data_IF_811506102815
#
_entry.id   IF_811506102815
#
_cell.length_a   1.000
_cell.length_b   1.000
_cell.length_c   1.000
_cell.angle_alpha   90.00
_cell.angle_beta   90.00
_cell.angle_gamma   90.00
#
_symmetry.space_group_name_H-M   'P 1'
#
loop_
_entity.id
_entity.type
_entity.pdbx_description
1 polymer ?
#
# COMPACT_ATOMS: atom_id res chain seq x y z
N UNK A 1 -26.23 27.52 1.20
CA UNK A 1 -24.91 26.80 1.38
C UNK A 1 -23.96 27.55 0.29
N UNK A 2 -22.12 26.76 1.12
CA UNK A 2 -21.28 27.26 0.45
C UNK A 2 -20.33 26.41 -0.30
N UNK A 3 -20.40 26.63 -1.64
CA UNK A 3 -19.48 25.49 -2.60
C UNK A 3 -18.41 25.73 -2.83
N UNK A 4 -17.55 25.37 -3.07
CA UNK A 4 -15.79 25.83 -3.21
C UNK A 4 -15.43 24.42 -4.08
N UNK A 5 -14.42 24.69 -5.00
CA UNK A 5 -13.28 24.19 -5.61
C UNK A 5 -12.03 24.07 -4.76
N UNK A 6 -11.59 22.77 -4.35
CA UNK A 6 -10.11 22.88 -4.03
C UNK A 6 -9.33 22.16 -5.47
N UNK A 7 -8.10 22.56 -5.03
CA UNK A 7 -7.10 22.02 -6.18
C UNK A 7 -5.21 21.44 -5.13
N UNK A 8 -5.61 19.66 -5.42
CA UNK A 8 -4.27 19.47 -4.12
C UNK A 8 -3.58 18.82 -5.06
N UNK A 9 -2.75 19.41 -5.37
CA UNK A 9 -1.03 18.57 -5.97
C UNK A 9 -0.59 18.47 -5.05
N UNK A 10 0.10 16.65 -5.23
CA UNK A 10 0.57 16.04 -4.24
C UNK A 10 2.17 15.76 -4.97
N UNK A 11 3.18 15.38 -4.45
CA UNK A 11 4.56 15.18 -4.72
C UNK A 11 5.24 14.02 -3.74
N UNK A 12 5.37 12.96 -3.93
CA UNK A 12 5.94 11.94 -3.49
C UNK A 12 7.12 11.44 -4.18
N UNK A 13 8.66 11.34 -3.04
CA UNK A 13 9.54 10.58 -3.37
C UNK A 13 10.42 9.95 -2.89
N UNK A 14 10.81 8.66 -3.17
CA UNK A 14 11.49 7.67 -2.43
C UNK A 14 12.23 7.64 -2.76
N UNK A 15 13.68 7.56 -2.73
CA UNK A 15 14.84 6.98 -3.02
C UNK A 15 15.60 6.24 -2.00
N UNK A 16 16.11 5.31 -1.84
CA UNK A 16 17.49 4.53 -1.25
C UNK A 16 19.23 5.09 -1.85
N UNK A 17 19.46 5.74 -0.69
CA UNK A 17 21.18 5.74 -0.75
C UNK A 17 21.78 4.68 -0.13
N UNK A 18 23.04 4.15 -1.53
CA UNK A 18 24.09 2.97 -1.05
C UNK A 18 23.41 1.82 -1.14
N UNK A 19 21.99 1.06 -0.69
CA UNK A 19 21.93 -0.31 -0.68
C UNK A 19 21.22 -0.58 -2.00
N UNK A 20 21.71 -0.94 -3.12
CA UNK A 20 21.62 -1.82 -3.99
C UNK A 20 19.89 -2.55 -3.93
N UNK A 21 20.22 -3.45 -3.01
CA UNK A 21 19.01 -4.51 -2.68
C UNK A 21 17.78 -4.14 -1.85
N UNK A 22 17.70 -2.37 -1.54
CA UNK A 22 16.49 -1.87 -1.63
C UNK A 22 16.29 -0.24 -2.37
N UNK A 23 17.37 -0.13 -3.27
CA UNK A 23 17.45 0.85 -4.41
C UNK A 23 15.43 0.70 -5.60
N UNK A 24 14.83 -0.68 -5.35
CA UNK A 24 13.97 -1.21 -6.23
C UNK A 24 12.38 -0.74 -5.69
N UNK A 25 12.71 -0.59 -3.87
CA UNK A 25 11.90 0.07 -3.94
C UNK A 25 11.39 1.65 -3.97
N UNK A 26 12.04 2.60 -4.26
CA UNK A 26 12.50 3.96 -4.95
C UNK A 26 11.57 4.01 -5.80
N UNK A 27 10.55 5.34 -5.74
CA UNK A 27 9.85 5.41 -6.54
C UNK A 27 9.35 7.06 -6.90
N UNK A 28 8.81 7.81 -7.88
CA UNK A 28 8.49 9.42 -7.59
C UNK A 28 7.09 8.95 -8.22
N UNK A 29 6.31 9.78 -7.48
CA UNK A 29 4.34 9.65 -7.63
C UNK A 29 4.48 11.64 -7.95
N UNK A 30 3.72 11.80 -9.22
CA UNK A 30 2.67 13.09 -8.85
C UNK A 30 1.24 12.48 -9.25
N UNK A 31 0.29 13.31 -8.54
CA UNK A 31 -0.54 13.39 -8.35
C UNK A 31 -1.55 14.81 -8.32
N UNK A 32 -2.46 15.10 -9.04
CA UNK A 32 -3.13 15.77 -8.61
C UNK A 32 -4.92 15.68 -8.64
N UNK A 33 -5.21 16.23 -7.24
CA UNK A 33 -7.14 15.83 -7.12
C UNK A 33 -7.48 17.49 -7.26
N UNK A 34 -8.62 17.65 -7.70
CA UNK A 34 -9.89 18.29 -7.83
C UNK A 34 -11.04 17.65 -7.10
N UNK A 35 -11.41 18.45 -6.38
CA UNK A 35 -12.17 18.07 -5.03
C UNK A 35 -13.85 19.61 -5.48
N UNK A 36 -14.87 19.16 -5.93
CA UNK A 36 -16.20 20.00 -6.10
C UNK A 36 -16.87 20.49 -4.63
N UNK A 37 -16.82 20.74 -3.10
CA UNK A 37 -17.24 20.88 -2.24
C UNK A 37 -18.44 21.46 -2.29
N UNK A 38 -19.68 20.89 -1.44
CA UNK A 38 -20.69 21.50 -0.88
C UNK A 38 -21.05 21.28 0.77
N UNK A 39 -20.92 22.20 1.18
CA UNK A 39 -21.70 22.40 2.66
C UNK A 39 -22.98 22.12 2.50
N UNK A 40 -23.32 21.18 2.86
CA UNK A 40 -24.67 20.64 3.31
C UNK A 40 -25.12 21.28 4.52
N UNK A 41 -24.21 21.15 5.77
CA UNK A 41 -24.42 22.63 7.14
C UNK A 41 -23.39 22.58 7.70
N UNK A 42 -23.31 23.48 8.53
CA UNK A 42 -21.81 23.85 9.41
C UNK A 42 -20.84 22.85 9.76
N UNK A 43 -21.72 21.31 9.92
CA UNK A 43 -20.59 20.65 10.23
C UNK A 43 -21.12 19.63 9.37
N UNK A 44 -21.28 19.16 8.48
CA UNK A 44 -20.88 18.82 6.91
C UNK A 44 -20.85 18.79 5.91
N UNK A 45 -20.13 18.42 5.10
CA UNK A 45 -19.70 18.70 3.80
C UNK A 45 -19.58 17.65 3.11
N UNK A 46 -19.72 17.25 1.99
CA UNK A 46 -19.82 16.72 0.52
C UNK A 46 -18.82 17.06 -0.10
N UNK A 47 -17.84 16.20 -1.15
CA UNK A 47 -17.60 16.68 -2.15
C UNK A 47 -17.43 15.42 -2.99
N UNK A 48 -17.73 15.77 -4.49
CA UNK A 48 -17.58 15.06 -5.50
C UNK A 48 -15.66 15.32 -5.85
N UNK A 49 -14.99 14.04 -6.02
CA UNK A 49 -13.02 14.31 -6.72
C UNK A 49 -13.30 13.80 -7.92
N UNK A 50 -12.01 13.57 -8.44
CA UNK A 50 -11.07 13.56 -9.32
C UNK A 50 -9.88 13.46 -9.43
N UNK A 51 -9.35 12.67 -9.45
CA UNK A 51 -7.51 12.49 -9.22
C UNK A 51 -6.59 11.52 -10.54
N UNK A 52 -5.79 12.18 -11.00
CA UNK A 52 -4.61 11.91 -11.85
C UNK A 52 -3.57 11.80 -11.14
N UNK A 53 -2.76 10.43 -11.07
CA UNK A 53 -1.53 9.98 -10.79
C UNK A 53 -0.70 9.33 -11.83
N UNK A 54 0.20 9.74 -11.67
CA UNK A 54 1.24 9.30 -12.69
C UNK A 54 2.98 8.83 -11.58
N UNK A 55 2.84 7.43 -11.60
CA UNK A 55 4.02 6.81 -10.59
C UNK A 55 4.79 6.43 -11.60
N UNK A 56 6.56 6.69 -11.31
CA UNK A 56 7.91 5.92 -12.21
C UNK A 56 8.33 5.06 -11.16
N UNK A 57 8.55 4.00 -11.47
CA UNK A 57 9.96 3.45 -10.29
C UNK A 57 10.73 2.68 -10.90
N UNK A 58 11.80 3.01 -10.91
CA UNK A 58 13.04 3.30 -11.57
C UNK A 58 13.46 1.40 -11.00
N UNK A 59 13.70 0.40 -11.57
CA UNK A 59 14.41 -0.78 -10.35
C UNK A 59 15.54 -1.08 -11.23
N UNK A 60 16.59 -0.86 -10.38
CA UNK A 60 17.79 -0.99 -10.97
C UNK A 60 18.57 -2.26 -11.28
N UNK A 61 17.55 -3.31 -10.48
CA UNK A 61 17.87 -4.94 -11.14
C UNK A 61 17.34 -5.51 -12.36
N UNK A 62 18.17 -5.57 -13.56
CA UNK A 62 18.11 -6.08 -14.76
C UNK A 62 16.14 -6.85 -14.97
N UNK A 63 16.72 -8.03 -13.94
CA UNK A 63 15.03 -8.78 -13.76
C UNK A 63 13.82 -8.54 -13.51
N UNK A 64 13.83 -7.20 -12.44
CA UNK A 64 12.56 -6.45 -12.30
C UNK A 64 11.72 -5.81 -13.43
N UNK A 65 12.88 -4.97 -14.30
CA UNK A 65 12.06 -4.01 -14.98
C UNK A 65 11.84 -2.96 -14.66
N UNK A 66 11.93 -1.58 -15.66
CA UNK A 66 10.97 -0.07 -14.86
C UNK A 66 9.74 -0.18 -15.48
N UNK A 67 9.06 -0.33 -13.78
CA UNK A 67 7.34 -0.10 -13.73
C UNK A 67 6.93 1.43 -13.67
N UNK A 68 6.23 1.86 -14.86
CA UNK A 68 5.51 3.17 -14.47
C UNK A 68 4.01 2.54 -14.66
N UNK A 69 3.16 3.61 -13.97
CA UNK A 69 1.75 3.33 -13.72
C UNK A 69 1.26 4.56 -13.88
N UNK A 70 -0.17 4.64 -14.24
CA UNK A 70 -1.31 5.73 -14.80
C UNK A 70 -2.39 5.61 -13.66
N UNK A 71 -2.77 6.08 -13.18
CA UNK A 71 -3.70 5.96 -12.06
C UNK A 71 -4.94 7.04 -12.16
N UNK A 72 -6.10 7.26 -11.97
CA UNK A 72 -7.00 7.62 -12.22
C UNK A 72 -8.29 7.41 -10.85
N UNK A 73 -8.54 8.36 -10.18
CA UNK A 73 -9.18 8.11 -9.39
C UNK A 73 -10.50 8.75 -9.20
N UNK A 74 -12.22 8.88 -9.23
CA UNK A 74 -13.05 9.78 -9.04
C UNK A 74 -14.30 8.91 -8.20
N UNK A 75 -14.17 9.63 -7.61
CA UNK A 75 -16.35 9.61 -6.40
C UNK A 75 -16.41 10.50 -6.06
N UNK A 76 -16.83 10.21 -4.74
CA UNK A 76 -17.46 11.15 -3.28
C UNK A 76 -16.56 11.13 -2.29
N UNK A 77 -16.78 12.42 -1.39
CA UNK A 77 -16.34 11.91 0.04
C UNK A 77 -17.13 12.90 0.80
N UNK A 78 -17.52 12.56 2.33
CA UNK A 78 -17.90 13.28 3.15
C UNK A 78 -17.41 13.59 4.18
N UNK A 79 -17.68 14.32 4.80
CA UNK A 79 -16.90 15.19 6.41
C UNK A 79 -17.44 15.30 7.21
N UNK A 80 -17.87 14.97 8.36
CA UNK A 80 -18.80 15.72 9.64
C UNK A 80 -17.87 15.93 10.51
N UNK A 81 -18.58 16.94 11.23
CA UNK A 81 -18.21 17.28 12.76
C UNK A 81 -19.39 17.01 13.30
N UNK A 82 -19.75 16.14 14.06
CA UNK A 82 -20.75 16.05 14.71
C UNK A 82 -20.83 16.60 16.25
N UNK A 83 -19.51 17.09 16.64
CA UNK A 83 -19.46 18.08 17.76
C UNK A 83 -17.74 18.39 18.00
N UNK A 84 -17.71 18.96 19.27
CA UNK A 84 -16.36 19.27 18.81
C UNK A 84 -15.73 18.26 18.84
N UNK A 85 -15.71 17.15 19.60
CA UNK A 85 -15.54 15.75 19.93
C UNK A 85 -15.03 14.57 18.58
N UNK A 86 -16.03 14.95 17.82
CA UNK A 86 -16.16 14.11 16.70
C UNK A 86 -15.81 14.21 15.18
N UNK A 87 -14.69 13.85 14.94
CA UNK A 87 -14.81 14.14 13.31
C UNK A 87 -14.79 13.10 12.24
N UNK A 88 -15.60 13.08 11.38
CA UNK A 88 -15.37 11.55 10.50
C UNK A 88 -15.27 12.34 9.05
N UNK A 89 -14.55 11.32 8.24
CA UNK A 89 -13.95 11.26 6.59
C UNK A 89 -14.49 9.97 6.27
N UNK A 90 -14.91 9.92 5.19
CA UNK A 90 -15.60 8.75 4.47
C UNK A 90 -14.76 9.45 2.92
N UNK A 91 -14.32 8.91 1.90
CA UNK A 91 -13.96 8.60 0.70
C UNK A 91 -13.80 7.65 0.06
N UNK A 92 -14.64 7.65 -1.23
CA UNK A 92 -15.32 6.59 -1.70
C UNK A 92 -15.58 6.79 -3.14
N UNK A 93 -14.42 5.71 -4.04
CA UNK A 93 -14.80 6.09 -5.37
C UNK A 93 -14.48 4.86 -5.93
N UNK A 94 -13.98 4.76 -7.40
CA UNK A 94 -13.20 3.66 -8.47
C UNK A 94 -12.29 4.11 -9.06
N UNK A 95 -11.35 3.55 -8.88
CA UNK A 95 -10.01 3.62 -9.74
C UNK A 95 -9.29 2.77 -10.40
N UNK A 96 -8.62 3.44 -11.63
CA UNK A 96 -8.26 1.92 -12.54
C UNK A 96 -6.90 2.63 -12.38
N UNK A 97 -5.92 1.90 -13.00
CA UNK A 97 -4.42 1.97 -12.37
C UNK A 97 -4.14 1.26 -13.76
N UNK A 98 -3.41 1.52 -14.89
CA UNK A 98 -2.79 1.36 -15.95
C UNK A 98 -1.30 0.78 -16.05
N UNK A 99 -0.62 -0.43 -15.84
CA UNK A 99 0.75 -0.55 -15.50
C UNK A 99 1.53 -0.33 -16.89
N UNK A 100 2.34 0.04 -17.26
CA UNK A 100 3.15 -0.15 -18.01
C UNK A 100 4.71 -0.67 -17.65
N UNK A 101 4.98 -2.00 -18.46
CA UNK A 101 5.57 -3.01 -17.97
C UNK A 101 5.51 -3.78 -16.21
N UNK A 102 6.18 -4.57 -16.50
CA UNK A 102 5.75 -5.97 -15.44
C UNK A 102 4.91 -6.63 -15.74
N UNK A 103 4.04 -7.43 -14.75
CA UNK A 103 3.15 -8.62 -15.33
C UNK A 103 1.84 -8.02 -15.91
N UNK A 104 1.11 -8.38 -16.79
CA UNK A 104 0.11 -8.13 -17.88
C UNK A 104 -1.62 -7.59 -16.77
N UNK A 105 -1.06 -7.44 -15.77
CA UNK A 105 -2.60 -6.80 -14.79
C UNK A 105 -2.81 -5.60 -14.82
N UNK A 106 -3.85 -4.64 -15.30
CA UNK A 106 -4.17 -3.86 -14.62
C UNK A 106 -5.05 -3.44 -13.87
N UNK A 107 -5.28 -2.85 -12.59
CA UNK A 107 -6.54 -2.54 -11.85
C UNK A 107 -7.65 -1.68 -12.24
N UNK A 108 -8.93 -2.29 -11.84
CA UNK A 108 -9.81 -1.31 -12.04
C UNK A 108 -11.10 -1.31 -10.86
N UNK A 109 -11.11 -0.83 -9.80
CA UNK A 109 -11.99 -1.31 -8.53
C UNK A 109 -12.19 -0.27 -7.98
N UNK A 110 -13.32 -0.39 -6.75
CA UNK A 110 -13.84 0.74 -5.93
C UNK A 110 -12.26 1.18 -5.10
N UNK A 111 -12.34 1.78 -4.01
CA UNK A 111 -11.41 2.36 -3.35
C UNK A 111 -12.19 2.90 -2.26
N UNK A 112 -11.77 2.92 -1.39
CA UNK A 112 -12.08 3.42 0.49
C UNK A 112 -11.21 3.99 1.40
N UNK A 113 -11.46 5.20 1.75
CA UNK A 113 -10.72 5.55 3.28
C UNK A 113 -11.83 6.29 3.91
N UNK A 114 -11.83 5.60 5.26
CA UNK A 114 -12.82 5.76 5.89
C UNK A 114 -12.02 6.50 7.51
N UNK A 115 -12.39 7.27 7.83
CA UNK A 115 -11.60 8.02 9.25
C UNK A 115 -12.80 8.32 10.38
N UNK A 116 -12.63 8.12 11.46
CA UNK A 116 -13.72 8.71 12.51
C UNK A 116 -12.69 8.65 13.68
N UNK A 117 -12.53 10.02 14.02
CA UNK A 117 -11.36 11.04 15.68
C UNK A 117 -12.44 10.98 16.41
N UNK A 118 -12.49 10.71 17.48
CA UNK A 118 -13.29 10.70 18.82
C UNK A 118 -12.12 11.50 20.34
N UNK A 119 -12.51 12.69 20.24
CA UNK A 119 -12.27 13.05 21.63
C UNK A 119 -12.99 12.29 22.89
N UNK A 120 -12.39 11.57 23.25
CA UNK A 120 -13.14 10.64 24.71
C UNK A 120 -12.95 11.70 26.08
N UNK A 121 -12.47 12.84 26.23
CA UNK A 121 -12.07 13.47 26.99
C UNK A 121 -11.14 14.66 27.04
N UNK A 122 -10.68 16.09 27.68
CA UNK A 122 -9.58 16.88 27.04
C UNK A 122 -8.07 16.27 26.84
N UNK A 123 -7.79 15.06 27.40
CA UNK A 123 -6.63 14.71 26.75
C UNK A 123 -6.80 13.14 26.28
N UNK A 124 -7.82 12.86 25.45
CA UNK A 124 -7.83 11.45 25.23
C UNK A 124 -8.60 11.09 23.86
N UNK A 125 -7.58 10.90 23.10
CA UNK A 125 -8.61 10.79 21.31
C UNK A 125 -8.15 9.13 21.16
N UNK A 126 -9.46 8.80 20.50
CA UNK A 126 -9.25 7.43 19.58
C UNK A 126 -9.49 7.77 18.32
N UNK A 127 -9.00 7.10 17.19
CA UNK A 127 -9.06 7.51 15.81
C UNK A 127 -9.19 5.74 15.50
N UNK A 128 -10.11 6.21 14.58
CA UNK A 128 -10.58 3.81 13.97
C UNK A 128 -10.26 4.75 12.56
N UNK A 129 -9.19 4.24 11.53
CA UNK A 129 -9.41 4.03 10.12
C UNK A 129 -9.80 2.87 9.65
N UNK A 130 -10.16 3.07 8.24
CA UNK A 130 -10.35 1.81 7.10
C UNK A 130 -10.08 2.04 5.84
N UNK A 131 -9.49 1.06 5.28
CA UNK A 131 -8.88 1.89 4.04
C UNK A 131 -9.34 0.40 3.42
N UNK A 132 -9.34 0.62 1.54
CA UNK A 132 -9.52 -0.78 0.80
C UNK A 132 -9.05 0.12 -0.49
N UNK A 133 -7.83 -0.28 -0.87
CA UNK A 133 -6.88 0.25 -2.17
C UNK A 133 -6.43 -0.40 -2.57
N UNK A 134 -5.93 -0.94 -4.15
CA UNK A 134 -4.75 -1.36 -4.88
C UNK A 134 -3.71 -0.17 -4.81
N UNK A 135 -2.34 -1.11 -4.80
CA UNK A 135 -1.06 -0.81 -4.75
C UNK A 135 -0.31 -1.48 -5.85
N UNK A 136 0.30 -0.97 -5.87
CA UNK A 136 2.15 -1.31 -7.00
C UNK A 136 2.61 -2.49 -5.94
N UNK A 137 2.57 -3.52 -6.36
CA UNK A 137 3.56 -4.48 -6.21
C UNK A 137 4.74 -4.84 -6.46
N UNK A 138 5.78 -5.03 -5.58
CA UNK A 138 7.02 -5.30 -5.75
C UNK A 138 7.34 -6.35 -6.59
N UNK A 139 6.71 -7.84 -6.55
CA UNK A 139 6.51 -8.77 -7.73
C UNK A 139 6.25 -8.75 -8.88
N UNK A 140 7.48 -9.34 -9.37
CA UNK A 140 7.48 -9.20 -11.01
C UNK A 140 6.22 -9.86 -11.73
N UNK A 141 5.49 -11.21 -10.88
CA UNK A 141 4.73 -11.59 -11.49
C UNK A 141 3.28 -10.73 -11.25
N UNK A 142 3.63 -10.05 -10.95
CA UNK A 142 2.17 -9.05 -9.62
C UNK A 142 2.04 -7.41 -9.87
N UNK A 143 1.61 -6.93 -11.22
CA UNK A 143 1.56 -5.24 -10.82
C UNK A 143 1.01 -4.83 -9.71
N UNK A 144 -0.19 -5.43 -8.96
CA UNK A 144 -0.84 -4.84 -7.45
C UNK A 144 -0.96 -5.75 -6.35
N UNK A 145 -1.62 -5.26 -5.71
CA UNK A 145 -2.18 -6.21 -4.68
C UNK A 145 -3.01 -4.71 -3.94
N UNK A 146 -4.60 -5.45 -3.78
CA UNK A 146 -5.55 -4.84 -2.95
C UNK A 146 -5.76 -5.33 -1.50
N UNK A 147 -5.54 -3.93 -1.11
CA UNK A 147 -5.21 -3.67 0.25
C UNK A 147 -5.85 -3.34 0.85
N UNK A 148 -6.55 -4.23 2.42
CA UNK A 148 -7.51 -3.65 2.95
C UNK A 148 -6.76 -4.25 4.60
N UNK A 149 -7.11 -2.61 5.03
CA UNK A 149 -6.55 -2.04 6.17
C UNK A 149 -7.58 -1.54 7.10
N UNK A 150 -7.94 -2.02 8.18
CA UNK A 150 -7.76 -1.47 9.51
C UNK A 150 -7.62 -1.14 10.60
N UNK A 151 -7.31 -0.21 11.36
CA UNK A 151 -6.24 1.06 12.00
C UNK A 151 -7.46 1.20 13.08
N UNK A 152 -6.88 0.76 14.27
CA UNK A 152 -7.49 1.57 15.61
C UNK A 152 -6.23 2.27 16.48
N UNK A 153 -6.22 3.73 16.71
CA UNK A 153 -5.07 4.20 17.20
C UNK A 153 -5.99 5.21 18.69
N UNK A 154 -5.31 5.15 19.93
CA UNK A 154 -5.55 5.57 21.40
C UNK A 154 -4.13 6.32 21.49
N UNK A 155 -4.42 7.52 21.34
CA UNK A 155 -3.39 8.75 22.25
C UNK A 155 -4.20 9.27 23.54
N UNK A 156 -2.92 9.33 24.53
CA UNK A 156 -3.29 9.65 25.73
C UNK A 156 -2.56 10.98 26.20
N UNK A 157 -2.74 11.75 25.79
CA UNK A 157 -2.03 13.04 27.10
C UNK A 157 -1.91 12.98 28.57
N UNK A 158 -0.76 12.49 29.01
CA UNK A 158 -0.19 12.00 30.42
C UNK A 158 0.58 13.44 31.30
N UNK A 159 0.40 14.76 30.85
CA UNK A 159 0.81 15.70 30.92
C UNK A 159 0.98 16.85 30.50
N UNK A 160 1.41 18.00 30.67
CA UNK A 160 1.68 19.13 29.45
C UNK A 160 2.41 18.99 27.96
N UNK A 161 3.03 17.94 27.93
CA UNK A 161 3.88 17.99 27.06
C UNK A 161 4.44 16.39 26.62
N UNK A 162 3.78 15.51 27.56
CA UNK A 162 4.12 13.78 27.47
C UNK A 162 2.68 13.48 26.68
N UNK A 163 2.62 12.50 26.10
CA UNK A 163 1.73 11.71 25.48
C UNK A 163 1.85 10.21 25.37
N UNK A 164 0.92 8.82 25.84
CA UNK A 164 1.07 7.66 25.17
C UNK A 164 -0.24 7.39 23.86
N UNK A 165 0.89 6.79 23.22
CA UNK A 165 0.23 6.33 21.65
C UNK A 165 -0.09 5.03 21.43
N UNK A 166 -1.13 4.21 21.73
CA UNK A 166 -1.06 2.43 20.98
C UNK A 166 -1.76 2.73 19.93
N UNK A 167 -1.68 1.68 18.96
CA UNK A 167 -1.81 1.44 17.66
C UNK A 167 -2.06 0.18 17.47
N UNK A 168 -2.94 -0.82 16.83
CA UNK A 168 -3.50 -1.86 16.02
C UNK A 168 -3.82 -1.72 14.86
N UNK A 169 -3.16 -2.21 13.57
CA UNK A 169 -3.76 -2.68 12.60
C UNK A 169 -4.06 -4.13 11.85
N UNK A 170 -4.73 -3.93 10.92
CA UNK A 170 -5.01 -5.53 10.25
C UNK A 170 -4.86 -5.42 9.17
N UNK A 171 -4.07 -5.61 8.15
CA UNK A 171 -4.18 -5.67 7.07
C UNK A 171 -3.91 -6.67 6.53
N UNK A 172 -5.06 -7.12 4.82
CA UNK A 172 -5.06 -8.03 3.95
C UNK A 172 -4.80 -7.57 2.58
N UNK A 173 -3.99 -8.20 2.10
CA UNK A 173 -3.85 -8.13 0.71
C UNK A 173 -3.62 -9.04 -0.07
N UNK A 174 -4.77 -8.89 -1.36
CA UNK A 174 -4.71 -9.40 -2.20
C UNK A 174 -4.06 -9.26 -3.23
N UNK A 175 -3.25 -10.28 -3.90
CA UNK A 175 -2.74 -9.99 -5.00
C UNK A 175 -3.61 -10.47 -5.77
N UNK A 176 -3.42 -9.78 -7.24
CA UNK A 176 -4.40 -9.76 -8.17
C UNK A 176 -4.02 -10.97 -9.48
N UNK A 177 -2.56 -11.61 -9.45
CA UNK A 177 -2.26 -12.44 -10.81
C UNK A 177 -2.11 -14.14 -9.56
N UNK A 178 -2.36 -15.15 -9.97
CA UNK A 178 -2.07 -16.29 -9.90
C UNK A 178 -0.74 -16.27 -9.97
N UNK A 179 0.27 -17.21 -9.12
CA UNK A 179 1.70 -17.48 -9.13
C UNK A 179 1.67 -18.57 -10.05
N UNK A 180 2.29 -18.73 -10.92
CA UNK A 180 2.70 -20.08 -11.39
C UNK A 180 3.46 -21.14 -10.42
N UNK A 181 2.67 -22.26 -10.81
CA UNK A 181 3.22 -23.06 -9.96
C UNK A 181 3.92 -24.29 -10.43
N UNK A 182 3.56 -24.16 -12.15
CA UNK A 182 4.77 -25.09 -12.82
C UNK A 182 5.88 -25.24 -12.80
N UNK A 183 6.97 -23.58 -12.36
CA UNK A 183 8.16 -23.05 -12.25
C UNK A 183 8.75 -24.30 -10.86
N UNK A 184 9.80 -24.98 -11.61
CA UNK A 184 10.87 -25.59 -10.66
C UNK A 184 12.23 -25.54 -10.23
N UNK A 185 12.87 -25.29 -9.36
CA UNK A 185 14.49 -24.62 -8.70
C UNK A 185 15.36 -24.97 -10.16
N UNK A 186 14.48 -26.05 -10.99
CA UNK A 186 15.16 -26.14 -11.78
C UNK A 186 15.18 -25.70 -13.28
N UNK A 187 13.92 -24.77 -13.40
CA UNK A 187 13.67 -23.84 -14.36
C UNK A 187 14.75 -22.87 -14.29
N UNK A 188 15.46 -22.84 -15.95
CA UNK A 188 16.23 -21.60 -15.94
C UNK A 188 15.43 -20.46 -15.84
N UNK A 189 16.23 -19.58 -15.15
CA UNK A 189 16.11 -18.49 -14.82
C UNK A 189 15.74 -17.30 -15.83
N UNK A 190 15.86 -17.87 -16.99
CA UNK A 190 16.00 -16.74 -17.98
C UNK A 190 14.71 -16.48 -19.20
N UNK A 191 13.96 -17.68 -19.14
CA UNK A 191 12.51 -17.62 -19.62
C UNK A 191 11.80 -18.76 -19.40
N UNK A 192 10.45 -18.31 -18.61
CA UNK A 192 9.47 -18.69 -18.51
C UNK A 192 8.84 -18.93 -19.97
N UNK A 193 8.80 -19.26 -21.00
CA UNK A 193 8.17 -19.04 -21.87
C UNK A 193 6.55 -20.12 -22.66
N UNK A 194 5.72 -20.71 -21.47
CA UNK A 194 4.80 -21.34 -21.48
C UNK A 194 3.49 -20.44 -20.86
N UNK A 195 2.16 -20.28 -22.10
CA UNK A 195 2.69 -21.02 -23.43
C UNK A 195 3.49 -20.86 -24.44
N UNK A 196 3.72 -21.22 -25.15
CA UNK A 196 4.47 -21.12 -26.41
C UNK A 196 3.28 -20.73 -27.71
N UNK A 197 3.16 -19.66 -27.87
CA UNK A 197 2.12 -18.92 -28.44
C UNK A 197 3.16 -19.06 -30.11
N UNK A 198 2.33 -19.66 -31.25
CA UNK A 198 2.25 -19.75 -32.47
C UNK A 198 2.71 -17.77 -32.75
N UNK A 199 3.89 -17.90 -33.51
CA UNK A 199 4.62 -16.56 -34.20
C UNK A 199 2.98 -16.15 -35.19
N UNK A 200 2.75 -15.44 -35.04
CA UNK A 200 1.67 -14.60 -36.37
C UNK A 200 2.14 -14.43 -37.67
N UNK A 201 3.37 -13.91 -37.57
CA UNK A 201 4.26 -13.59 -38.54
C UNK A 201 4.72 -14.88 -39.25
N UNK A 202 5.14 -15.87 -38.62
CA UNK A 202 5.68 -16.92 -39.56
C UNK A 202 5.23 -18.14 -38.17
N UNK A 203 4.10 -19.00 -38.57
CA UNK A 203 3.33 -19.97 -37.50
C UNK A 203 4.25 -21.54 -37.41
N UNK A 204 5.70 -21.48 -38.50
CA UNK A 204 6.54 -22.44 -38.09
C UNK A 204 7.66 -21.83 -36.72
N UNK A 205 7.55 -20.90 -36.10
CA UNK A 205 8.39 -20.38 -34.91
C UNK A 205 7.02 -20.41 -33.81
N UNK A 206 7.63 -20.35 -32.64
CA UNK A 206 6.35 -19.89 -31.39
C UNK A 206 6.97 -19.04 -30.56
N UNK A 207 6.61 -18.01 -30.15
CA UNK A 207 7.10 -16.49 -29.08
C UNK A 207 6.58 -17.01 -27.97
N UNK A 208 7.23 -16.62 -27.19
CA UNK A 208 7.02 -16.94 -25.69
C UNK A 208 5.84 -16.12 -25.46
N UNK A 209 4.85 -16.93 -25.07
CA UNK A 209 3.61 -16.36 -24.37
C UNK A 209 3.51 -16.14 -22.92
N UNK A 210 4.72 -16.58 -21.86
CA UNK A 210 4.64 -15.81 -20.98
C UNK A 210 5.74 -14.74 -20.92
N UNK A 211 5.54 -13.49 -19.86
CA UNK A 211 6.32 -12.10 -19.85
C UNK A 211 7.63 -12.43 -19.82
N UNK A 212 8.10 -13.81 -19.77
CA UNK A 212 9.51 -14.19 -19.94
C UNK A 212 10.47 -14.00 -18.29
N UNK A 213 9.44 -13.50 -17.53
CA UNK A 213 10.17 -12.97 -16.28
C UNK A 213 9.61 -13.77 -14.98
N UNK A 214 10.50 -15.00 -14.66
CA UNK A 214 10.44 -15.49 -13.56
C UNK A 214 11.07 -14.92 -12.14
N UNK A 215 9.80 -14.64 -11.48
CA UNK A 215 10.23 -14.63 -10.43
C UNK A 215 11.47 -14.94 -9.55
N UNK A 216 12.00 -14.25 -9.02
CA UNK A 216 13.22 -14.97 -7.93
C UNK A 216 12.75 -15.84 -7.27
N UNK A 217 10.88 -15.41 -6.82
CA UNK A 217 10.18 -16.41 -5.86
C UNK A 217 9.43 -17.34 -6.78
N UNK A 218 9.38 -17.22 -7.82
CA UNK A 218 8.93 -18.86 -8.33
C UNK A 218 9.37 -19.94 -8.50
N UNK A 219 10.98 -19.51 -8.54
CA UNK A 219 12.12 -20.33 -8.92
C UNK A 219 11.89 -21.14 -7.80
N UNK A 220 11.12 -20.70 -6.59
CA UNK A 220 11.32 -22.22 -5.22
C UNK A 220 10.28 -22.88 -4.84
N UNK A 221 9.31 -23.05 -6.23
CA UNK A 221 8.59 -23.95 -6.35
C UNK A 221 7.12 -23.61 -5.34
N UNK A 222 6.24 -22.66 -5.42
CA UNK A 222 5.11 -22.26 -4.45
C UNK A 222 4.32 -24.13 -4.38
N UNK A 223 4.48 -24.20 -2.98
CA UNK A 223 3.68 -25.72 -3.02
C UNK A 223 2.02 -26.13 -2.76
N UNK A 224 1.87 -24.80 -2.57
CA UNK A 224 0.21 -24.80 -1.88
C UNK A 224 -0.32 -22.78 -2.64
N UNK A 225 -1.11 -22.78 -3.19
CA UNK A 225 -1.85 -21.48 -3.37
C UNK A 225 -1.81 -20.52 -4.96
N UNK A 226 -2.71 -20.36 -5.54
CA UNK A 226 -2.74 -20.32 -7.08
C UNK A 226 -2.77 -18.72 -6.67
N UNK A 227 -3.62 -17.84 -5.67
CA UNK A 227 -3.06 -16.72 -5.43
C UNK A 227 -2.88 -16.04 -4.13
N UNK A 228 -1.60 -15.16 -4.10
CA UNK A 228 -1.37 -14.88 -2.57
C UNK A 228 -1.90 -14.05 -2.00
N UNK A 229 -1.83 -14.51 -0.92
CA UNK A 229 -2.78 -13.53 0.29
C UNK A 229 -2.35 -13.18 1.45
N UNK A 230 -1.25 -11.88 1.70
CA UNK A 230 -0.88 -11.64 2.66
C UNK A 230 -1.58 -10.90 4.15
N UNK A 231 -1.46 -11.82 5.39
CA UNK A 231 -2.30 -11.14 6.24
C UNK A 231 -0.92 -10.51 7.61
N UNK A 232 -1.28 -9.05 7.61
CA UNK A 232 0.06 -8.59 8.44
C UNK A 232 -0.97 -8.02 10.01
N UNK A 233 -0.76 -8.17 11.06
CA UNK A 233 -0.98 -7.98 12.28
C UNK A 233 -0.08 -6.61 12.91
N UNK A 234 -0.04 -5.41 12.96
CA UNK A 234 0.97 -4.87 13.42
C UNK A 234 0.62 -4.13 14.76
N UNK A 235 1.14 -3.99 16.28
CA UNK A 235 0.53 -3.47 17.08
C UNK A 235 1.62 -2.36 17.55
N UNK A 236 1.68 -1.07 17.63
CA UNK A 236 2.45 -0.36 18.17
C UNK A 236 2.13 0.27 19.40
N UNK A 237 3.37 0.53 20.16
CA UNK A 237 2.97 1.01 21.66
C UNK A 237 4.03 1.94 22.00
N UNK A 238 4.07 3.22 22.53
CA UNK A 238 5.01 3.97 22.62
C UNK A 238 5.04 5.08 23.62
N UNK A 239 5.39 6.19 23.83
CA UNK A 239 5.28 7.37 24.43
C UNK A 239 5.87 8.19 23.62
N UNK A 240 5.38 9.69 23.86
CA UNK A 240 6.13 10.93 22.94
C UNK A 240 5.82 11.81 24.34
N UNK A 241 6.87 13.25 23.47
CA UNK A 241 7.29 14.17 23.99
C UNK A 241 7.45 15.22 23.28
N UNK A 242 6.65 16.46 23.42
CA UNK A 242 6.32 17.43 23.01
C UNK A 242 7.35 18.33 23.56
N UNK A 243 8.55 18.81 22.75
CA UNK A 243 9.49 19.18 23.08
C UNK A 243 9.28 20.81 22.94
N UNK A 244 8.72 21.21 21.57
CA UNK A 244 8.87 22.11 21.13
C UNK A 244 7.30 22.22 21.07
N UNK A 245 6.42 23.49 20.65
CA UNK A 245 5.56 24.04 19.70
C UNK A 245 5.03 22.86 18.42
N UNK A 246 6.49 23.15 17.58
CA UNK A 246 6.49 22.96 16.48
C UNK A 246 7.63 20.61 16.13
N UNK A 247 7.86 20.78 17.41
CA UNK A 247 8.64 19.59 17.79
C UNK A 247 8.43 18.78 18.69
N UNK A 248 8.13 17.04 17.81
CA UNK A 248 7.69 16.04 19.06
C UNK A 248 8.41 14.73 18.69
N UNK A 249 9.26 14.60 19.64
CA UNK A 249 9.79 12.94 20.35
C UNK A 249 8.35 11.91 20.09
N UNK A 250 8.99 10.81 19.36
CA UNK A 250 7.98 9.45 20.20
C UNK A 250 9.04 8.52 20.21
N UNK A 251 9.19 7.42 21.10
CA UNK A 251 9.87 6.21 21.36
C UNK A 251 8.79 5.64 21.40
N UNK A 252 8.75 4.16 20.84
CA UNK A 252 7.47 3.34 21.02
C UNK A 252 8.66 1.76 20.72
N UNK A 253 7.63 1.07 20.70
CA UNK A 253 8.04 -0.61 20.11
C UNK A 253 7.19 -1.03 19.11
N UNK A 254 7.38 -1.50 18.32
CA UNK A 254 6.45 -1.96 16.70
C UNK A 254 6.40 -3.06 16.56
N UNK A 255 5.57 -4.52 16.74
CA UNK A 255 5.53 -5.49 16.54
C UNK A 255 4.41 -5.64 15.43
N UNK A 256 5.56 -6.53 14.30
CA UNK A 256 4.88 -6.96 13.15
C UNK A 256 4.90 -8.59 12.86
N UNK A 257 2.88 -9.08 12.38
CA UNK A 257 2.81 -10.35 12.20
C UNK A 257 2.71 -10.71 11.48
N UNK A 258 3.63 -10.95 10.08
CA UNK A 258 3.04 -11.49 8.35
C UNK A 258 2.72 -13.28 8.61
N UNK A 259 1.74 -13.21 8.11
CA UNK A 259 1.57 -14.55 7.06
C UNK A 259 0.86 -14.48 6.27
N UNK A 260 1.57 -15.75 5.07
CA UNK A 260 0.74 -16.12 3.64
C UNK A 260 0.52 -17.29 3.56
N UNK A 261 -0.08 -17.15 2.05
CA UNK A 261 -0.75 -18.73 1.82
C UNK A 261 0.11 -19.35 0.97
N UNK A 262 1.33 -18.66 0.87
CA UNK A 262 2.46 -19.34 -0.06
C UNK A 262 3.45 -20.21 1.02
N UNK A 263 3.01 -21.56 0.06
CA UNK A 263 4.66 -21.86 0.78
C UNK A 263 5.39 -22.42 -0.14
N UNK A 264 6.67 -22.95 0.29
CA UNK A 264 7.76 -22.94 -0.77
C UNK A 264 8.40 -24.04 -0.63
N UNK A 265 8.88 -25.05 -1.45
CA UNK A 265 9.88 -26.33 -1.34
C UNK A 265 11.23 -25.69 -1.45
N UNK A 266 11.97 -25.96 -0.26
CA UNK A 266 13.50 -25.99 -0.22
C UNK A 266 14.07 -27.07 0.25
N UNK A 267 14.55 -27.84 -1.03
CA UNK A 267 15.13 -28.88 -0.92
C UNK A 267 14.63 -30.10 0.05
N UNK A 268 15.00 -30.44 1.19
CA UNK A 268 13.78 -31.26 1.81
C UNK A 268 12.53 -31.24 2.61
N UNK A 269 12.20 -29.66 2.25
CA UNK A 269 11.56 -29.14 3.79
C UNK A 269 10.34 -28.23 2.88
N UNK A 270 9.26 -27.77 3.09
CA UNK A 270 8.00 -27.24 3.03
C UNK A 270 8.42 -26.13 4.09
N UNK A 271 8.77 -24.48 3.49
CA UNK A 271 8.52 -23.34 4.45
C UNK A 271 7.80 -22.16 3.81
N UNK A 272 7.70 -21.51 4.50
CA UNK A 272 6.20 -20.05 4.45
C UNK A 272 6.99 -19.48 4.41
N UNK A 273 8.17 -18.52 3.32
CA UNK A 273 8.97 -17.29 3.76
C UNK A 273 8.80 -15.87 4.12
N UNK A 274 7.35 -16.09 3.80
CA UNK A 274 6.20 -14.98 4.37
C UNK A 274 5.70 -14.72 5.15
N UNK A 275 5.58 -16.26 6.02
CA UNK A 275 5.40 -16.38 7.78
C UNK A 275 6.57 -15.85 8.72
N UNK A 276 6.89 -14.38 9.21
CA UNK A 276 7.72 -14.07 9.56
C UNK A 276 7.21 -13.14 11.18
N UNK A 277 8.10 -12.60 12.03
CA UNK A 277 7.48 -11.40 13.08
C UNK A 277 8.76 -10.80 13.01
N UNK A 278 8.38 -9.16 13.02
CA UNK A 278 9.48 -8.29 12.93
C UNK A 278 9.06 -7.59 14.28
N UNK A 279 10.24 -7.13 15.01
CA UNK A 279 9.68 -6.55 16.05
C UNK A 279 11.12 -5.02 15.97
N UNK A 280 10.58 -4.25 16.30
CA UNK A 280 10.93 -3.02 16.37
C UNK A 280 11.30 -1.72 17.18
N UNK A 281 12.49 -1.43 17.41
CA UNK A 281 12.13 0.01 18.26
C UNK A 281 12.26 1.36 17.28
N UNK A 282 11.06 2.11 17.31
CA UNK A 282 10.62 2.81 16.86
C UNK A 282 10.72 4.20 17.34
N UNK A 283 11.91 5.06 16.37
CA UNK A 283 12.25 6.33 17.10
C UNK A 283 12.17 7.22 15.93
N UNK A 284 11.00 8.65 16.47
CA UNK A 284 10.32 9.48 15.16
C UNK A 284 10.86 10.86 16.02
N UNK A 285 10.91 11.84 14.64
CA UNK A 285 10.86 13.40 14.98
C UNK A 285 9.84 13.54 14.34
N UNK A 286 8.92 14.30 14.64
CA UNK A 286 8.28 14.94 14.22
C UNK A 286 8.21 16.45 13.99
N UNK A 287 8.72 17.27 12.75
CA UNK A 287 8.65 18.91 13.17
C UNK A 287 7.81 19.46 12.08
N UNK A 288 6.95 20.20 12.35
CA UNK A 288 5.65 20.66 11.99
C UNK A 288 5.68 22.07 11.75
N UNK A 289 5.15 22.92 10.82
CA UNK A 289 4.90 24.24 11.23
C UNK A 289 3.59 24.62 11.43
N UNK A 290 2.86 24.49 12.47
CA UNK A 290 1.20 24.59 13.19
C UNK A 290 1.19 26.18 12.73
#
# INVERSE_FOLDING_TARGET
ARSGVSLIPRYTAVSFQGDASASFFGYRKKEVEVRLLHAISPATEIYAFYSLSDTNQDREVIIFGDVSLEARSEGVGFRRVLNQDVVTYLHAGYKTIDFKGGANSDFAGPVLDANATWQLGDATMLNLSAAHQAYQSFFVNNNYYVDTEMRLEFTRQIGHSVYWNGAISFTNNHYADPLDISVTSDTPRVQDCEPRVPDPANPGQTLCGGDGRIDVFESYQPSVGRRRRDHVVRVEIGAGWQVARAVRLFLGYNSDRRTSNIEQVFGAGIVDPFDYRVNRVVFRIEAGWM
#
